data_IF_964480677411
#
_entry.id   IF_964480677411
#
_cell.length_a   1.000
_cell.length_b   1.000
_cell.length_c   1.000
_cell.angle_alpha   90.00
_cell.angle_beta   90.00
_cell.angle_gamma   90.00
#
_symmetry.space_group_name_H-M   'P 1'
#
loop_
_entity.id
_entity.type
_entity.pdbx_description
1 polymer ?
#
# COMPACT_ATOMS: atom_id res chain seq x y z
N UNK A 1 23.99 -20.19 -20.96
CA UNK A 1 23.89 -18.95 -20.05
C UNK A 1 23.11 -17.95 -21.30
N UNK A 2 23.22 -18.50 -22.85
CA UNK A 2 22.98 -17.24 -23.92
C UNK A 2 21.51 -17.11 -23.98
N UNK A 3 20.66 -18.45 -23.43
CA UNK A 3 19.41 -18.10 -24.07
C UNK A 3 18.51 -17.35 -22.89
N UNK A 4 19.00 -17.41 -21.93
CA UNK A 4 18.62 -15.80 -21.35
C UNK A 4 18.59 -14.62 -21.43
N UNK A 5 20.31 -14.57 -21.81
CA UNK A 5 20.64 -12.94 -22.64
C UNK A 5 19.67 -12.53 -23.31
N UNK A 6 18.96 -13.47 -24.27
CA UNK A 6 18.65 -13.39 -25.80
C UNK A 6 16.84 -13.04 -25.14
N UNK A 7 16.01 -13.39 -23.89
CA UNK A 7 15.10 -13.27 -23.59
C UNK A 7 15.07 -11.92 -22.71
N UNK A 8 16.15 -11.64 -22.20
CA UNK A 8 16.12 -9.71 -21.62
C UNK A 8 16.09 -9.24 -22.72
N UNK A 9 16.73 -9.35 -23.88
CA UNK A 9 16.99 -8.20 -24.83
C UNK A 9 15.85 -7.67 -25.44
N UNK A 10 15.25 -8.88 -25.73
CA UNK A 10 13.55 -8.78 -26.05
C UNK A 10 12.93 -8.04 -25.39
N UNK A 11 12.53 -8.09 -23.62
CA UNK A 11 11.95 -7.19 -22.69
C UNK A 11 12.39 -5.93 -23.01
N UNK A 12 13.97 -5.74 -23.33
CA UNK A 12 14.21 -4.36 -22.93
C UNK A 12 13.54 -3.72 -24.32
N UNK A 13 13.69 -4.18 -25.63
CA UNK A 13 13.56 -3.68 -27.00
C UNK A 13 11.98 -3.63 -27.14
N UNK A 14 11.07 -4.22 -25.97
CA UNK A 14 9.84 -3.92 -25.84
C UNK A 14 9.02 -2.79 -25.15
N UNK A 15 10.21 -1.86 -24.72
CA UNK A 15 9.78 -0.88 -23.35
C UNK A 15 10.02 0.10 -24.24
N UNK A 16 10.96 0.70 -25.37
CA UNK A 16 11.03 1.58 -25.93
C UNK A 16 10.04 2.16 -26.81
N UNK A 17 8.98 2.22 -26.45
CA UNK A 17 7.82 2.86 -26.97
C UNK A 17 7.05 3.57 -25.31
N UNK A 18 7.99 2.61 -24.53
CA UNK A 18 6.86 4.06 -23.21
C UNK A 18 7.09 5.45 -23.87
N UNK A 19 6.40 6.56 -23.61
CA UNK A 19 6.43 7.64 -23.57
C UNK A 19 7.60 8.26 -22.83
N UNK A 20 7.79 9.73 -23.23
CA UNK A 20 8.78 10.25 -22.50
C UNK A 20 8.53 10.35 -21.26
N UNK A 21 9.26 9.85 -20.61
CA UNK A 21 9.71 10.47 -19.06
C UNK A 21 9.22 11.94 -18.70
N UNK A 22 8.43 12.09 -18.12
CA UNK A 22 8.23 13.73 -17.09
C UNK A 22 9.27 14.48 -17.18
N UNK A 23 10.17 15.37 -17.51
CA UNK A 23 11.10 16.44 -17.24
C UNK A 23 10.49 17.11 -15.85
N UNK A 24 10.65 16.61 -14.83
CA UNK A 24 11.10 17.14 -13.48
C UNK A 24 10.98 18.46 -13.55
N UNK A 25 10.27 19.87 -14.33
CA UNK A 25 10.12 21.30 -13.80
C UNK A 25 9.45 21.26 -12.27
N UNK A 26 9.87 21.52 -11.53
CA UNK A 26 9.36 22.38 -10.38
C UNK A 26 8.67 23.44 -10.35
N UNK A 27 8.10 23.53 -10.65
CA UNK A 27 6.73 24.52 -10.39
C UNK A 27 5.17 23.90 -9.99
N UNK A 28 5.28 24.20 -8.86
CA UNK A 28 4.13 24.49 -7.70
C UNK A 28 2.49 23.84 -8.57
N UNK A 29 2.32 23.06 -8.95
CA UNK A 29 1.25 22.34 -9.18
C UNK A 29 0.81 21.23 -8.05
N UNK A 30 -0.07 21.82 -6.95
CA UNK A 30 -0.53 21.05 -5.94
C UNK A 30 -1.31 20.44 -6.91
N UNK A 31 -0.93 18.69 -7.01
CA UNK A 31 -1.37 17.24 -7.12
C UNK A 31 -2.70 17.42 -6.47
N UNK A 32 -3.55 18.01 -6.40
CA UNK A 32 -5.03 17.41 -5.85
C UNK A 32 -4.62 16.16 -5.92
N UNK A 33 -3.61 15.22 -4.79
CA UNK A 33 -3.66 13.60 -5.06
C UNK A 33 -4.84 13.05 -4.64
N UNK A 34 -5.35 12.69 -5.75
CA UNK A 34 -6.96 12.12 -5.75
C UNK A 34 -6.11 10.91 -4.58
N UNK A 35 -7.54 10.38 -3.78
CA UNK A 35 -7.35 9.66 -2.75
C UNK A 35 -6.70 8.51 -3.07
N UNK A 36 -5.02 8.42 -2.81
CA UNK A 36 -4.49 7.07 -2.79
C UNK A 36 -4.87 6.03 -2.85
N UNK A 37 -4.97 4.69 -4.23
CA UNK A 37 -5.58 3.51 -3.64
C UNK A 37 -4.67 2.77 -2.84
N UNK A 38 -5.69 2.28 -1.80
CA UNK A 38 -5.13 1.46 -0.66
C UNK A 38 -4.24 0.81 -1.25
N UNK A 39 -2.95 0.15 -0.38
CA UNK A 39 -1.97 -0.35 -1.10
C UNK A 39 -1.98 -2.06 -0.58
N UNK A 40 -3.28 -2.01 -0.08
CA UNK A 40 -3.54 -3.52 0.32
C UNK A 40 -4.43 -4.11 -0.74
N UNK A 41 -5.75 -3.18 -0.82
CA UNK A 41 -6.37 -4.22 -1.86
C UNK A 41 -6.20 -3.77 -3.47
N UNK A 42 -5.43 -2.39 -3.16
CA UNK A 42 -5.57 -1.83 -4.49
C UNK A 42 -6.60 -1.70 -5.44
N UNK A 43 -7.83 -1.53 -4.72
CA UNK A 43 -9.35 -1.61 -5.00
C UNK A 43 -9.95 0.05 -4.48
N UNK A 44 -10.08 0.02 -3.34
CA UNK A 44 -10.59 1.24 -2.69
C UNK A 44 -9.67 2.81 -2.10
N UNK A 45 -10.14 3.92 -2.14
CA UNK A 45 -9.04 4.78 -1.77
C UNK A 45 -9.07 4.92 -0.10
N UNK A 46 -7.76 4.97 0.26
CA UNK A 46 -7.33 5.67 1.67
C UNK A 46 -8.32 6.29 2.19
N UNK A 47 -9.03 6.34 3.69
CA UNK A 47 -9.74 6.72 3.98
C UNK A 47 -10.07 6.64 5.49
N UNK A 48 -9.07 5.84 5.99
CA UNK A 48 -8.98 5.88 7.82
C UNK A 48 -7.47 5.88 7.60
N UNK A 49 -7.26 6.24 8.66
CA UNK A 49 -5.97 6.88 9.29
C UNK A 49 -5.58 6.32 10.61
N UNK A 50 -4.14 5.80 10.64
CA UNK A 50 -4.02 4.97 12.16
C UNK A 50 -3.04 6.45 13.00
N UNK A 51 -3.73 6.59 14.03
CA UNK A 51 -3.45 8.38 14.66
C UNK A 51 -2.32 8.19 15.48
N UNK A 52 -1.79 6.49 15.83
CA UNK A 52 -0.22 6.19 16.44
C UNK A 52 0.56 6.85 15.33
N UNK A 53 0.48 6.32 14.09
CA UNK A 53 1.22 6.27 13.08
C UNK A 53 1.32 6.99 11.77
N UNK A 54 0.08 7.95 11.56
CA UNK A 54 -0.47 8.47 10.58
C UNK A 54 -0.80 7.69 9.13
N UNK A 55 -0.46 6.52 9.31
CA UNK A 55 -0.98 5.49 7.72
C UNK A 55 -2.08 5.20 7.57
N UNK A 56 -2.57 5.40 6.55
CA UNK A 56 -4.04 5.54 6.24
C UNK A 56 -4.32 4.10 5.16
N UNK A 57 -5.63 3.61 5.08
CA UNK A 57 -5.81 2.42 5.14
C UNK A 57 -7.26 2.36 4.12
N UNK A 58 -7.97 1.76 3.35
CA UNK A 58 -9.27 1.87 3.24
C UNK A 58 -10.44 1.05 4.46
N UNK A 59 -11.27 1.01 4.41
CA UNK A 59 -12.15 0.81 5.50
C UNK A 59 -12.36 -0.59 5.23
N UNK A 60 -12.22 -1.04 4.23
CA UNK A 60 -12.60 -2.58 3.90
C UNK A 60 -11.35 -3.28 4.49
N UNK A 61 -9.88 -2.85 4.29
CA UNK A 61 -9.01 -3.18 4.82
C UNK A 61 -8.26 -3.23 6.00
N UNK A 62 -9.27 -2.20 6.84
CA UNK A 62 -9.85 -2.12 8.41
C UNK A 62 -10.09 -2.61 9.20
N UNK A 63 -11.62 -3.01 8.79
CA UNK A 63 -12.47 -3.85 8.85
C UNK A 63 -11.62 -5.34 9.44
N UNK A 64 -11.64 -5.62 8.01
CA UNK A 64 -10.32 -6.99 7.88
C UNK A 64 -9.47 -7.32 8.61
N UNK A 65 -8.49 -6.45 9.46
CA UNK A 65 -7.76 -6.03 10.20
C UNK A 65 -7.91 -6.55 11.42
N UNK A 66 -9.17 -5.88 11.55
CA UNK A 66 -9.78 -6.20 13.56
C UNK A 66 -10.58 -7.69 13.17
N UNK A 67 -11.16 -7.65 12.59
CA UNK A 67 -11.90 -9.08 12.77
C UNK A 67 -11.10 -10.76 12.32
N UNK A 68 -9.86 -10.64 11.54
CA UNK A 68 -9.44 -11.63 10.94
C UNK A 68 -8.10 -11.89 12.70
N UNK A 69 -8.45 -11.38 13.55
CA UNK A 69 -7.42 -11.63 14.12
C UNK A 69 -7.56 -12.46 15.68
N UNK A 70 -7.11 -13.78 15.47
CA UNK A 70 -7.40 -14.87 16.10
C UNK A 70 -6.84 -14.38 17.34
N UNK A 71 -8.37 -15.19 18.16
CA UNK A 71 -7.98 -14.91 19.42
C UNK A 71 -7.18 -16.28 20.19
N UNK A 72 -6.26 -15.56 20.92
CA UNK A 72 -5.35 -16.53 21.97
C UNK A 72 -6.12 -17.64 22.60
N UNK A 73 -6.22 -18.80 22.12
CA UNK A 73 -7.15 -19.48 23.30
C UNK A 73 -6.54 -19.62 24.82
N UNK A 74 -5.27 -19.52 25.02
CA UNK A 74 -4.86 -19.21 26.61
C UNK A 74 -5.25 -17.97 27.41
N UNK A 75 -5.52 -17.29 26.59
CA UNK A 75 -6.07 -15.64 27.01
C UNK A 75 -7.55 -15.07 27.19
N UNK A 76 -8.13 -15.67 25.97
CA UNK A 76 -9.71 -15.25 25.56
C UNK A 76 -9.86 -13.64 25.41
N UNK A 77 -8.20 -13.19 25.07
CA UNK A 77 -8.29 -12.11 24.70
C UNK A 77 -7.80 -11.52 22.86
N UNK A 78 -8.63 -10.58 22.60
CA UNK A 78 -8.66 -10.59 21.27
C UNK A 78 -7.43 -9.63 20.82
N UNK A 79 -6.03 -10.39 20.00
CA UNK A 79 -5.12 -9.30 20.43
C UNK A 79 -5.34 -7.73 19.95
N UNK A 80 -4.63 -7.07 19.92
CA UNK A 80 -4.71 -5.55 19.45
C UNK A 80 -3.94 -5.70 17.80
N UNK A 81 -4.82 -5.38 17.04
CA UNK A 81 -4.44 -5.30 15.91
C UNK A 81 -3.04 -4.33 15.55
N UNK A 82 -2.27 -4.32 14.61
CA UNK A 82 -0.89 -3.91 14.42
C UNK A 82 -0.62 -3.25 13.11
N UNK A 83 -0.25 -2.17 12.53
CA UNK A 83 -0.08 -1.50 11.69
C UNK A 83 0.75 -2.40 10.90
N UNK A 84 -0.05 -2.71 9.13
CA UNK A 84 0.68 -3.34 8.06
C UNK A 84 2.01 -2.52 7.84
N UNK A 85 2.12 -1.03 8.07
CA UNK A 85 3.15 -0.53 7.13
C UNK A 85 4.45 -0.39 8.59
N UNK A 86 4.21 0.18 9.81
CA UNK A 86 4.97 -0.08 10.74
C UNK A 86 4.84 -0.91 11.64
N UNK A 87 3.88 -1.73 11.62
CA UNK A 87 3.73 -3.02 12.86
C UNK A 87 3.45 -2.45 14.38
N UNK A 88 3.45 -1.06 14.34
CA UNK A 88 2.80 -0.39 15.45
C UNK A 88 1.30 -0.92 15.75
N UNK A 89 0.91 -0.71 16.98
CA UNK A 89 -0.04 -0.93 17.98
C UNK A 89 -0.95 -0.37 17.48
N UNK A 90 -2.45 -0.62 16.67
CA UNK A 90 -3.48 0.44 16.69
C UNK A 90 -4.62 0.48 17.64
N UNK A 91 -4.64 1.80 18.63
CA UNK A 91 -5.50 1.69 19.25
C UNK A 91 -6.52 2.86 19.01
N UNK A 92 -6.39 3.31 18.03
CA UNK A 92 -7.16 4.40 17.48
C UNK A 92 -7.13 4.53 16.13
N UNK A 93 -8.60 5.38 15.93
CA UNK A 93 -8.60 5.55 14.08
C UNK A 93 -9.06 6.38 13.83
N UNK A 94 -9.09 7.48 12.89
CA UNK A 94 -9.30 8.93 12.62
C UNK A 94 -10.28 8.44 11.30
#
# INVERSE_FOLDING_TARGET
MEANREREKRILKGAKNSLPSPSHSDDGATVSEGAEVCSICFDQACAIEVRECGHQMCAACTLALCCHAKPNPATQSQPLPTCPFCRGGITRLA
#
